data_IF_119978730750
#
_entry.id   IF_119978730750
#
_cell.length_a   1.000
_cell.length_b   1.000
_cell.length_c   1.000
_cell.angle_alpha   90.00
_cell.angle_beta   90.00
_cell.angle_gamma   90.00
#
_symmetry.space_group_name_H-M   'P 1'
#
loop_
_entity.id
_entity.type
_entity.pdbx_description
1 polymer ?
#
# COMPACT_ATOMS: atom_id res chain seq x y z
N UNK A 1 -28.68 14.39 -7.02
CA UNK A 1 -27.48 14.46 -7.26
C UNK A 1 -27.06 12.77 -7.17
N UNK A 2 -27.47 12.02 -8.09
CA UNK A 2 -27.66 10.15 -8.47
C UNK A 2 -25.84 10.14 -8.28
N UNK A 3 -25.44 9.61 -7.20
CA UNK A 3 -23.79 8.40 -7.43
C UNK A 3 -23.69 8.03 -8.73
N UNK A 4 -22.21 8.29 -9.00
CA UNK A 4 -21.35 7.30 -9.91
C UNK A 4 -21.16 6.15 -9.35
N UNK A 5 -21.39 4.58 -10.43
CA UNK A 5 -21.18 3.52 -10.22
C UNK A 5 -19.90 2.67 -10.22
N UNK A 6 -19.37 3.66 -8.74
CA UNK A 6 -17.91 3.48 -8.60
C UNK A 6 -17.70 4.10 -7.75
N UNK A 7 -18.14 4.85 -6.65
CA UNK A 7 -18.51 5.57 -5.26
C UNK A 7 -18.96 5.42 -4.66
N UNK A 8 -18.99 4.36 -3.63
CA UNK A 8 -19.95 4.18 -2.28
C UNK A 8 -19.30 5.11 -1.55
N UNK A 9 -20.30 6.10 -0.93
CA UNK A 9 -20.08 7.56 0.25
C UNK A 9 -20.46 6.86 1.51
N UNK A 10 -19.49 6.69 2.37
CA UNK A 10 -19.84 6.21 3.59
C UNK A 10 -18.48 5.39 3.85
N UNK A 11 -18.28 4.91 2.75
CA UNK A 11 -16.80 3.61 3.06
C UNK A 11 -15.25 4.05 3.23
N UNK A 12 -14.52 3.35 3.89
CA UNK A 12 -12.92 3.88 4.06
C UNK A 12 -12.51 3.01 2.54
N UNK A 13 -11.08 4.14 2.00
CA UNK A 13 -10.41 3.95 0.63
C UNK A 13 -8.88 3.61 1.26
N UNK A 14 -8.81 2.92 0.57
CA UNK A 14 -7.27 2.59 1.41
C UNK A 14 -5.88 2.01 0.09
N UNK A 15 -4.98 3.10 0.28
CA UNK A 15 -4.28 3.68 -1.01
C UNK A 15 -2.72 3.41 -0.53
N UNK A 16 -2.35 2.35 -1.10
CA UNK A 16 -0.63 2.44 -0.76
C UNK A 16 0.12 3.80 -1.28
N UNK A 17 0.44 4.08 -0.63
CA UNK A 17 1.62 5.81 -0.92
C UNK A 17 3.30 5.13 -0.29
N UNK A 18 3.95 5.74 -1.09
CA UNK A 18 5.28 5.19 -0.64
C UNK A 18 6.08 6.78 -0.23
N UNK A 19 5.50 7.76 0.02
CA UNK A 19 5.92 8.77 1.07
C UNK A 19 4.95 9.51 1.27
N UNK A 20 5.18 9.97 2.39
CA UNK A 20 3.69 10.81 2.93
C UNK A 20 3.95 12.53 2.13
N UNK A 21 5.85 12.90 1.90
CA UNK A 21 6.04 14.44 1.74
C UNK A 21 6.52 14.69 0.34
N UNK A 22 6.94 13.24 -0.91
CA UNK A 22 7.51 13.44 -1.84
C UNK A 22 6.90 12.63 -3.17
N UNK A 23 7.57 12.98 -4.29
CA UNK A 23 7.56 12.20 -5.66
C UNK A 23 8.46 11.10 -5.82
N UNK A 24 8.21 9.82 -6.24
CA UNK A 24 8.88 8.48 -6.48
C UNK A 24 7.79 7.45 -5.43
N UNK A 25 8.37 6.34 -6.07
CA UNK A 25 7.85 5.16 -5.32
C UNK A 25 8.62 4.33 -4.30
N UNK A 26 10.03 4.73 -4.42
CA UNK A 26 10.99 4.42 -3.54
C UNK A 26 11.59 4.80 -2.49
N UNK A 27 10.70 4.65 -1.27
CA UNK A 27 11.37 5.30 -0.43
C UNK A 27 12.57 3.92 0.63
N UNK A 28 13.69 4.48 0.82
CA UNK A 28 14.35 3.19 1.30
C UNK A 28 14.65 3.78 3.23
N UNK A 29 14.78 2.70 4.06
CA UNK A 29 15.32 3.80 5.02
C UNK A 29 16.77 3.37 5.17
N UNK A 30 17.27 3.39 6.42
CA UNK A 30 18.90 3.47 6.57
C UNK A 30 19.44 2.42 6.27
N UNK A 31 18.61 1.08 6.25
CA UNK A 31 19.47 -0.28 5.58
C UNK A 31 19.05 -0.71 4.96
N UNK A 32 18.65 0.35 4.08
CA UNK A 32 18.27 0.31 2.11
C UNK A 32 16.74 -0.80 2.22
N UNK A 33 15.73 -1.06 3.31
CA UNK A 33 14.40 -1.59 3.08
C UNK A 33 13.77 -1.07 2.39
N UNK A 34 12.77 -1.12 1.61
CA UNK A 34 11.48 -0.31 1.20
C UNK A 34 10.51 -0.22 2.18
N UNK A 35 10.50 1.18 2.34
CA UNK A 35 9.61 1.67 3.29
C UNK A 35 7.98 2.28 2.38
N UNK A 36 7.01 1.82 2.76
CA UNK A 36 5.57 2.06 2.22
C UNK A 36 4.76 2.37 3.56
N UNK A 37 3.60 3.07 3.16
CA UNK A 37 2.14 3.60 3.75
C UNK A 37 1.15 2.95 3.14
N UNK A 38 0.02 2.90 4.19
CA UNK A 38 -1.08 3.00 3.38
C UNK A 38 -1.80 4.22 4.33
N UNK A 39 -2.78 4.67 3.31
CA UNK A 39 -3.50 6.02 3.22
C UNK A 39 -4.82 5.40 3.63
N UNK A 40 -5.74 6.06 4.43
CA UNK A 40 -6.96 5.85 4.23
C UNK A 40 -7.32 7.10 3.74
N UNK A 41 -7.66 7.27 2.40
CA UNK A 41 -8.60 8.93 1.71
C UNK A 41 -10.40 8.51 1.70
N UNK A 42 -10.38 7.65 2.44
CA UNK A 42 -11.84 7.02 2.07
C UNK A 42 -12.90 8.42 3.64
N UNK A 43 -13.97 8.21 3.68
CA UNK A 43 -14.76 9.28 4.77
C UNK A 43 -15.13 8.90 6.16
N UNK A 44 -14.54 7.60 6.11
CA UNK A 44 -14.45 6.77 7.46
C UNK A 44 -13.07 5.69 7.80
N UNK A 45 -14.05 5.32 9.13
CA UNK A 45 -12.22 4.86 9.54
C UNK A 45 -12.20 2.92 8.96
N UNK A 46 -11.33 2.31 8.78
CA UNK A 46 -11.30 0.95 8.59
C UNK A 46 -11.59 0.64 9.72
N UNK A 47 -11.93 -0.88 10.05
CA UNK A 47 -12.50 -1.82 11.41
C UNK A 47 -11.18 -2.33 11.61
N UNK A 48 -11.23 -2.51 13.17
CA UNK A 48 -10.19 -2.42 14.03
C UNK A 48 -9.16 -3.40 14.01
N UNK A 49 -9.87 -4.27 13.50
CA UNK A 49 -8.60 -5.52 12.66
C UNK A 49 -8.70 -5.38 11.30
N UNK A 50 -7.66 -5.55 10.75
CA UNK A 50 -7.25 -5.22 9.11
C UNK A 50 -6.05 -4.38 8.53
N UNK A 51 -5.38 -4.77 8.12
CA UNK A 51 -4.91 -4.65 6.88
C UNK A 51 -3.62 -5.60 6.49
N UNK A 52 -4.21 -6.35 5.58
CA UNK A 52 -3.01 -7.22 5.03
C UNK A 52 -2.46 -6.59 3.94
N UNK A 53 -1.16 -6.33 3.90
CA UNK A 53 -0.38 -5.98 2.50
C UNK A 53 0.53 -7.04 2.55
N UNK A 54 0.28 -6.57 0.63
CA UNK A 54 1.17 -7.81 0.03
C UNK A 54 2.06 -6.83 -0.55
N UNK A 55 3.56 -6.62 -0.84
CA UNK A 55 4.43 -6.64 -1.81
C UNK A 55 5.06 -7.38 -2.87
N UNK A 56 4.73 -7.68 -4.07
CA UNK A 56 4.44 -8.23 -4.83
C UNK A 56 6.28 -8.05 -5.87
N UNK A 57 7.56 -8.17 -6.05
CA UNK A 57 8.79 -8.00 -6.75
C UNK A 57 8.49 -9.47 -7.90
N UNK A 58 8.47 -8.99 -9.10
CA UNK A 58 8.07 -9.91 -10.51
C UNK A 58 9.52 -10.93 -10.25
N UNK A 59 10.46 -10.67 -10.40
CA UNK A 59 11.69 -11.41 -10.38
C UNK A 59 11.76 -12.34 -8.93
N UNK A 60 11.22 -12.27 -7.98
CA UNK A 60 11.46 -12.49 -6.55
C UNK A 60 10.45 -13.25 -6.01
N UNK A 61 9.18 -13.44 -6.22
CA UNK A 61 7.93 -13.48 -5.96
C UNK A 61 7.51 -12.27 -4.80
N UNK A 62 6.25 -13.18 -3.62
CA UNK A 62 5.76 -11.91 -3.39
C UNK A 62 6.34 -12.14 -1.71
N UNK A 63 5.86 -10.93 -0.39
CA UNK A 63 6.45 -10.78 0.73
C UNK A 63 4.66 -10.68 1.24
N UNK A 64 4.25 -11.21 2.36
CA UNK A 64 3.10 -11.13 2.92
C UNK A 64 3.27 -10.59 4.16
N UNK A 65 2.76 -9.39 4.55
CA UNK A 65 3.10 -7.92 5.69
C UNK A 65 1.82 -8.80 6.71
N UNK A 66 2.67 -8.36 7.93
CA UNK A 66 2.07 -8.49 8.97
C UNK A 66 0.27 -7.17 9.22
N UNK A 67 -0.52 -8.01 9.68
CA UNK A 67 -1.46 -7.44 9.65
C UNK A 67 -1.34 -5.93 10.64
N UNK A 68 -1.82 -4.81 10.06
CA UNK A 68 -2.20 -3.36 11.00
C UNK A 68 -3.34 -3.81 12.08
N UNK A 69 -2.71 -3.46 12.94
CA UNK A 69 -3.86 -3.57 14.35
C UNK A 69 -4.27 -1.91 14.31
N UNK A 70 -6.06 -1.85 14.99
CA UNK A 70 -6.01 -0.50 15.37
C UNK A 70 -6.85 0.33 13.67
N UNK A 71 -7.61 0.86 14.04
CA UNK A 71 -8.84 1.03 12.65
C UNK A 71 -7.68 2.28 12.07
N UNK A 72 -7.88 2.39 10.57
CA UNK A 72 -6.76 3.67 9.88
C UNK A 72 -8.15 4.88 9.76
N UNK A 73 -7.78 5.72 10.61
CA UNK A 73 -8.61 7.00 10.80
C UNK A 73 -8.73 7.98 9.05
N UNK A 74 -9.97 8.45 8.57
CA UNK A 74 -10.22 9.39 7.30
C UNK A 74 -8.81 10.07 7.42
N UNK A 75 -8.32 10.21 6.20
CA UNK A 75 -6.83 11.14 6.30
C UNK A 75 -5.64 10.64 6.82
N UNK A 76 -5.67 9.31 7.72
CA UNK A 76 -4.94 8.84 8.59
C UNK A 76 -3.94 8.02 7.26
N UNK A 77 -2.23 8.23 7.51
CA UNK A 77 -1.28 7.67 6.69
C UNK A 77 -0.51 6.95 8.14
N UNK A 78 -0.47 5.52 7.56
CA UNK A 78 0.45 4.28 9.14
C UNK A 78 1.09 3.75 8.02
N UNK A 79 2.84 3.78 8.70
CA UNK A 79 3.83 3.08 8.23
C UNK A 79 3.35 1.33 7.77
N UNK A 80 3.35 0.56 6.94
CA UNK A 80 3.61 -0.70 6.46
C UNK A 80 5.13 -0.89 7.39
N UNK A 81 5.24 -2.32 7.57
CA UNK A 81 6.51 -2.80 8.28
C UNK A 81 8.08 -2.75 6.77
N UNK A 82 8.87 -2.58 7.29
CA UNK A 82 9.85 -1.99 6.24
C UNK A 82 10.68 -3.58 6.18
N UNK A 83 10.51 -3.29 4.43
CA UNK A 83 10.68 -4.89 3.56
C UNK A 83 11.90 -4.68 2.87
N UNK A 84 12.75 -5.97 3.42
CA UNK A 84 14.12 -5.94 2.37
C UNK A 84 13.95 -6.23 0.87
N UNK A 85 14.32 -5.68 -0.32
CA UNK A 85 14.50 -5.81 -1.35
C UNK A 85 14.78 -6.93 -2.18
N UNK A 86 14.71 -8.35 -2.27
CA UNK A 86 15.53 -8.96 -2.97
C UNK A 86 16.50 -8.52 -3.72
N UNK A 87 17.74 -9.22 -3.74
CA UNK A 87 18.74 -9.19 -4.67
C UNK A 87 18.06 -9.39 -6.04
N UNK A 88 17.29 -10.22 -6.29
CA UNK A 88 16.76 -11.03 -7.36
C UNK A 88 15.84 -10.41 -7.80
N UNK A 89 15.03 -8.91 -7.18
CA UNK A 89 14.21 -8.41 -7.94
C UNK A 89 14.73 -7.28 -8.69
N UNK A 90 15.77 -7.42 -8.64
CA UNK A 90 16.69 -5.80 -9.31
C UNK A 90 17.35 -6.78 -10.68
N UNK A 91 17.25 -5.45 -11.61
CA UNK A 91 18.09 -5.59 -12.64
C UNK A 91 17.47 -4.68 -14.09
N UNK A 92 17.92 -3.61 -14.45
CA UNK A 92 18.94 -2.27 -13.58
C UNK A 92 17.84 -1.76 -12.80
N UNK A 93 16.90 -2.19 -12.46
CA UNK A 93 15.65 -1.35 -11.40
C UNK A 93 15.27 -2.53 -10.80
N UNK A 94 14.52 -1.95 -9.41
CA UNK A 94 13.73 -3.09 -8.64
C UNK A 94 12.60 -2.82 -9.07
N UNK A 95 11.68 -3.28 -9.46
CA UNK A 95 10.03 -3.29 -9.93
C UNK A 95 9.50 -3.63 -8.58
N UNK A 96 8.41 -3.32 -8.16
CA UNK A 96 7.23 -3.64 -7.33
C UNK A 96 6.36 -3.19 -7.36
N UNK A 97 5.72 -4.07 -7.13
CA UNK A 97 4.09 -3.69 -6.69
C UNK A 97 3.59 -3.98 -5.70
N UNK A 98 3.30 -3.64 -4.76
CA UNK A 98 2.28 -3.17 -3.39
C UNK A 98 0.62 -3.13 -3.73
N UNK A 99 0.02 -4.30 -3.11
CA UNK A 99 -1.37 -4.35 -2.41
C UNK A 99 -1.01 -4.12 -1.23
N UNK A 100 -2.58 -3.54 -0.55
CA UNK A 100 -3.75 -3.18 0.63
C UNK A 100 -4.34 -4.11 0.46
N UNK A 101 -5.04 -4.40 1.58
CA UNK A 101 -6.31 -5.28 1.45
C UNK A 101 -6.39 -6.30 1.13
N UNK A 102 -5.48 -7.20 1.08
CA UNK A 102 -5.32 -8.45 -0.07
C UNK A 102 -4.88 -9.93 0.70
N UNK A 103 -5.69 -10.55 1.26
CA UNK A 103 -6.73 -10.76 0.14
C UNK A 103 -7.72 -9.31 -0.03
N UNK A 104 -8.46 -9.16 -0.07
CA UNK A 104 -9.89 -7.98 0.19
C UNK A 104 -10.91 -8.75 1.38
N UNK A 105 -11.05 -7.69 2.10
CA UNK A 105 -11.22 -7.64 3.62
C UNK A 105 -12.32 -6.93 3.93
N UNK A 106 -11.81 -5.55 3.72
CA UNK A 106 -12.57 -4.35 3.60
C UNK A 106 -14.08 -3.86 2.47
N UNK A 107 -14.68 -3.36 2.88
CA UNK A 107 -15.59 -3.20 1.84
C UNK A 107 -15.40 -1.83 1.69
N UNK A 108 -14.76 -1.28 1.00
CA UNK A 108 -14.29 0.20 0.60
C UNK A 108 -14.95 1.06 -0.23
N UNK A 109 -14.77 2.72 -0.69
CA UNK A 109 -15.09 3.08 -1.62
C UNK A 109 -14.97 2.89 -3.11
N UNK A 110 -13.71 2.48 -3.07
CA UNK A 110 -13.12 2.11 -4.62
C UNK A 110 -12.20 1.22 -3.92
N UNK A 111 -12.59 -0.67 -5.00
CA UNK A 111 -11.75 -1.52 -4.91
C UNK A 111 -10.59 -1.67 -5.74
N UNK A 112 -10.55 -0.64 -6.92
CA UNK A 112 -9.51 -0.46 -8.09
C UNK A 112 -8.31 0.23 -7.99
N UNK A 113 -8.04 0.74 -6.37
CA UNK A 113 -7.26 1.85 -6.12
C UNK A 113 -5.96 0.99 -4.98
N UNK A 114 -6.30 -0.02 -4.50
CA UNK A 114 -5.40 -0.67 -3.41
C UNK A 114 -4.29 -1.50 -3.49
N UNK A 115 -3.53 -0.67 -4.93
CA UNK A 115 -2.21 -0.80 -5.72
C UNK A 115 -1.97 -0.33 -6.33
N UNK A 116 -0.56 -0.08 -6.33
CA UNK A 116 0.28 1.00 -6.76
C UNK A 116 1.65 0.18 -7.46
N UNK A 117 2.64 0.91 -8.81
CA UNK A 117 3.95 0.22 -8.83
C UNK A 117 4.88 0.88 -8.85
N UNK A 118 5.59 0.71 -8.03
CA UNK A 118 6.46 1.43 -8.11
C UNK A 118 7.88 0.58 -8.29
N UNK A 119 9.01 1.68 -8.35
CA UNK A 119 10.07 1.20 -8.80
C UNK A 119 11.70 1.77 -8.21
N UNK A 120 12.72 1.13 -7.87
CA UNK A 120 13.91 1.38 -6.95
C UNK A 120 15.03 1.29 -8.37
N UNK A 121 15.06 2.57 -8.85
CA UNK A 121 16.60 3.10 -9.71
C UNK A 121 17.73 2.18 -9.25
N UNK A 122 18.79 1.76 -9.79
CA UNK A 122 19.98 1.15 -8.72
C UNK A 122 20.98 1.93 -9.68
N UNK A 123 21.93 2.75 -8.52
CA UNK A 123 22.26 3.48 -9.43
C UNK A 123 24.32 2.51 -9.33
#
# INVERSE_FOLDING_TARGET
MQPHPGFQVGKPDLVPITNPTGSGLCAKDSSGNLVLYVKNQGAVATPAKMTAATVRFPKAGKTELPRIHGGIPPGAIVPLPAIEIPAAACGPDCVFTVFVDAPPQIEESNELNNFAVGVCIVD
#
